data_IF_256012174435
#
_entry.id   IF_256012174435
#
_cell.length_a   1.000
_cell.length_b   1.000
_cell.length_c   1.000
_cell.angle_alpha   90.00
_cell.angle_beta   90.00
_cell.angle_gamma   90.00
#
_symmetry.space_group_name_H-M   'P 1'
#
loop_
_entity.id
_entity.type
_entity.pdbx_description
1 polymer ?
#
# COMPACT_ATOMS: atom_id res chain seq x y z
N UNK A 1 -20.30 5.47 1.11
CA UNK A 1 -19.28 4.64 1.25
C UNK A 1 -17.78 5.42 1.97
N UNK A 2 -17.18 5.06 2.91
CA UNK A 2 -16.08 5.63 3.39
C UNK A 2 -14.92 5.19 3.04
N UNK A 3 -13.58 5.69 2.88
CA UNK A 3 -12.37 6.23 2.58
C UNK A 3 -11.44 5.75 3.82
N UNK A 4 -11.11 4.14 4.39
CA UNK A 4 -9.93 4.17 5.44
C UNK A 4 -8.30 4.19 4.76
N UNK A 5 -7.51 5.46 5.60
CA UNK A 5 -6.27 5.02 5.03
C UNK A 5 -5.63 4.45 6.05
N UNK A 6 -4.64 3.24 6.04
CA UNK A 6 -3.63 2.74 7.08
C UNK A 6 -2.16 2.95 6.75
N UNK A 7 -1.53 3.85 7.47
CA UNK A 7 0.15 3.75 7.46
C UNK A 7 0.76 2.52 7.68
N UNK A 8 1.88 2.59 7.17
CA UNK A 8 3.02 1.40 7.57
C UNK A 8 3.03 0.29 8.86
N UNK A 9 2.96 1.58 9.74
CA UNK A 9 3.48 0.93 11.21
C UNK A 9 1.92 0.47 11.55
N UNK A 10 0.78 0.79 10.77
CA UNK A 10 -0.64 0.21 11.26
C UNK A 10 -0.78 -1.71 10.93
N UNK A 11 0.11 -1.57 9.92
CA UNK A 11 0.49 -3.17 9.00
C UNK A 11 1.42 -3.80 9.03
N UNK A 12 2.40 -3.22 10.40
CA UNK A 12 3.96 -3.62 10.26
C UNK A 12 4.03 -5.01 11.02
N UNK A 13 3.38 -5.60 11.25
CA UNK A 13 3.35 -6.92 11.20
C UNK A 13 1.50 -7.28 11.39
N UNK A 14 1.98 -8.76 11.96
CA UNK A 14 0.86 -9.71 11.99
C UNK A 14 -0.43 -9.24 12.95
N UNK A 15 0.00 -8.78 14.12
CA UNK A 15 -0.74 -8.62 15.23
C UNK A 15 -1.18 -6.68 14.95
N UNK A 16 -0.82 -6.06 14.45
CA UNK A 16 -1.28 -4.76 13.82
C UNK A 16 -2.47 -5.16 12.48
N UNK A 17 -1.95 -5.90 11.56
CA UNK A 17 -3.20 -6.29 10.12
C UNK A 17 -4.01 -7.06 11.12
N UNK A 18 -3.88 -7.64 11.90
CA UNK A 18 -5.28 -8.39 12.84
C UNK A 18 -5.93 -6.90 13.37
N UNK A 19 -5.08 -6.26 14.60
CA UNK A 19 -5.79 -5.26 14.98
C UNK A 19 -6.73 -4.30 13.72
N UNK A 20 -6.19 -3.85 12.95
CA UNK A 20 -6.69 -3.18 11.25
C UNK A 20 -7.67 -4.21 11.00
N UNK A 21 -7.69 -5.25 10.81
CA UNK A 21 -8.69 -5.74 10.54
C UNK A 21 -10.31 -6.15 11.48
N UNK A 22 -10.03 -5.87 12.56
CA UNK A 22 -10.92 -5.63 13.80
C UNK A 22 -11.77 -4.60 13.96
N UNK A 23 -10.91 -3.00 13.21
CA UNK A 23 -11.22 -1.90 13.03
C UNK A 23 -12.19 -1.79 11.91
N UNK A 24 -11.94 -2.54 10.44
CA UNK A 24 -13.01 -2.42 9.38
C UNK A 24 -13.91 -3.46 8.85
N UNK A 25 -14.00 -4.28 10.02
CA UNK A 25 -15.26 -5.42 9.57
C UNK A 25 -16.41 -4.79 10.47
N UNK A 26 -16.62 -3.83 10.36
CA UNK A 26 -18.01 -3.33 11.26
C UNK A 26 -19.41 -3.86 10.21
N UNK A 27 -19.37 -4.09 9.17
CA UNK A 27 -20.46 -4.20 8.38
C UNK A 27 -20.24 -3.44 7.17
N UNK A 28 -20.04 -2.04 7.16
CA UNK A 28 -19.98 -0.49 6.51
C UNK A 28 -19.24 -0.97 5.54
N UNK A 29 -19.67 -0.09 3.99
CA UNK A 29 -19.22 -0.57 2.83
C UNK A 29 -17.79 0.21 3.08
N UNK A 30 -17.05 -0.01 2.63
CA UNK A 30 -15.65 0.66 2.83
C UNK A 30 -13.86 0.16 1.57
N UNK A 31 -13.47 1.30 1.41
CA UNK A 31 -12.49 1.21 0.54
C UNK A 31 -11.17 1.51 1.60
N UNK A 32 -10.12 0.34 1.86
CA UNK A 32 -8.91 0.81 2.75
C UNK A 32 -7.77 0.83 1.69
N UNK A 33 -7.15 2.30 2.00
CA UNK A 33 -5.71 1.81 1.26
C UNK A 33 -4.76 1.89 2.19
N UNK A 34 -3.51 1.09 1.86
CA UNK A 34 -2.86 0.48 2.70
C UNK A 34 -1.35 0.56 2.40
N UNK A 35 -0.67 1.83 3.27
CA UNK A 35 1.05 1.45 2.63
C UNK A 35 1.46 0.18 2.71
N UNK A 36 3.01 0.31 2.52
CA UNK A 36 3.74 -0.75 2.22
C UNK A 36 3.83 -1.38 4.48
N UNK A 37 4.49 -2.29 4.58
CA UNK A 37 4.58 -2.63 5.94
C UNK A 37 6.21 -1.93 5.86
N UNK A 38 6.11 -1.44 7.86
CA UNK A 38 6.62 -0.87 8.24
C UNK A 38 8.38 -1.20 8.02
N UNK A 39 9.24 -0.12 7.97
CA UNK A 39 10.63 -0.64 6.52
C UNK A 39 10.59 -0.92 5.65
N UNK A 40 9.71 -1.76 4.88
CA UNK A 40 9.88 -1.92 3.67
C UNK A 40 10.45 -1.13 2.77
N UNK A 41 9.67 -0.20 2.74
CA UNK A 41 10.29 0.88 1.48
C UNK A 41 11.61 1.32 2.06
N UNK A 42 11.98 1.14 2.93
CA UNK A 42 13.83 1.75 3.29
C UNK A 42 14.62 0.53 2.65
N UNK A 43 13.98 -0.96 2.98
CA UNK A 43 14.51 -2.16 2.13
C UNK A 43 14.54 -1.71 0.81
N UNK A 44 13.56 -1.62 0.07
CA UNK A 44 13.24 -1.42 -1.15
C UNK A 44 14.17 -0.33 -1.74
N UNK A 45 14.18 1.12 -0.80
CA UNK A 45 15.37 1.96 -1.44
C UNK A 45 17.03 1.24 -1.79
N UNK A 46 17.28 1.17 -0.37
CA UNK A 46 18.28 -0.11 -0.22
C UNK A 46 18.56 -0.85 -1.47
N UNK A 47 17.78 -1.39 -1.67
CA UNK A 47 17.90 -2.79 -2.67
C UNK A 47 18.33 -1.61 -4.23
N UNK A 48 17.58 -0.81 -4.23
CA UNK A 48 17.86 0.31 -5.31
C UNK A 48 19.46 0.98 -5.44
N UNK A 49 19.42 1.31 -4.39
CA UNK A 49 20.86 2.17 -3.71
C UNK A 49 22.00 0.54 -4.83
N UNK A 50 22.02 -0.36 -4.17
CA UNK A 50 22.71 -1.57 -4.24
C UNK A 50 22.46 -1.55 -5.92
N UNK A 51 21.83 -1.67 -6.52
CA UNK A 51 21.42 -1.54 -8.05
C UNK A 51 22.29 -0.55 -8.76
N UNK A 52 21.86 0.73 -8.55
CA UNK A 52 22.73 1.57 -8.96
C UNK A 52 23.92 1.29 -8.79
N UNK A 53 24.74 1.58 -7.83
CA UNK A 53 26.14 0.64 -7.66
C UNK A 53 26.74 -0.28 -8.57
N UNK A 54 25.93 -1.29 -8.61
CA UNK A 54 25.87 -2.52 -9.60
C UNK A 54 26.34 -3.46 -8.51
N UNK A 55 26.14 -3.58 -7.57
CA UNK A 55 26.40 -4.28 -6.02
C UNK A 55 25.39 -5.49 -6.05
N UNK A 56 25.26 -6.12 -7.32
CA UNK A 56 24.07 -7.13 -7.18
C UNK A 56 23.59 -8.08 -5.99
N UNK A 57 25.11 -8.31 -5.07
CA UNK A 57 25.69 -9.35 -3.97
C UNK A 57 24.86 -8.86 -3.08
N UNK A 58 24.57 -7.18 -2.99
CA UNK A 58 24.38 -6.39 -1.83
C UNK A 58 22.66 -6.04 -2.18
N UNK A 59 22.40 -6.25 -3.38
CA UNK A 59 21.08 -5.82 -3.71
C UNK A 59 20.34 -7.46 -3.00
N UNK A 60 20.76 -8.91 -3.60
CA UNK A 60 20.16 -9.82 -3.62
C UNK A 60 20.14 -10.10 -2.19
N UNK A 61 21.54 -10.38 -0.63
CA UNK A 61 20.96 -10.04 0.22
C UNK A 61 19.92 -9.46 0.56
N UNK A 62 19.89 -8.01 0.90
CA UNK A 62 18.24 -7.86 0.81
C UNK A 62 17.41 -7.85 0.54
N UNK A 63 17.19 -8.23 -0.77
CA UNK A 63 16.39 -8.93 -0.80
C UNK A 63 15.84 -9.87 -0.39
N UNK A 64 16.58 -11.08 0.16
CA UNK A 64 16.46 -12.47 0.84
C UNK A 64 16.32 -11.81 2.69
N UNK A 65 17.12 -11.25 3.02
CA UNK A 65 16.52 -10.33 4.47
C UNK A 65 15.33 -9.94 4.54
N UNK A 66 14.41 -9.13 3.11
CA UNK A 66 13.03 -8.52 3.38
C UNK A 66 12.15 -9.70 3.41
N UNK A 67 12.54 -10.68 2.13
CA UNK A 67 11.80 -12.14 1.88
C UNK A 67 11.71 -13.04 3.14
N UNK A 68 12.69 -13.28 3.92
CA UNK A 68 12.21 -14.06 5.21
C UNK A 68 11.56 -13.06 6.51
N UNK A 69 11.88 -11.67 6.50
CA UNK A 69 10.67 -10.85 6.86
C UNK A 69 9.47 -11.35 6.94
N UNK A 70 9.19 -10.87 5.82
CA UNK A 70 7.57 -11.27 5.18
C UNK A 70 7.54 -12.95 5.21
N UNK A 71 8.26 -13.77 5.29
CA UNK A 71 7.35 -15.48 5.49
C UNK A 71 7.56 -14.98 7.07
N UNK A 72 8.08 -14.25 8.17
CA UNK A 72 7.73 -15.00 9.55
C UNK A 72 6.50 -13.77 9.59
N UNK A 73 5.99 -13.10 8.51
CA UNK A 73 4.50 -12.46 9.41
C UNK A 73 3.75 -13.46 8.20
N UNK A 74 3.88 -14.31 7.60
CA UNK A 74 2.54 -15.22 6.91
C UNK A 74 2.56 -16.20 8.01
N UNK A 75 3.67 -17.07 8.90
CA UNK A 75 3.96 -17.54 9.60
C UNK A 75 2.45 -17.26 10.73
N UNK A 76 2.82 -16.03 11.49
CA UNK A 76 2.16 -15.63 12.47
C UNK A 76 1.05 -14.91 12.35
N UNK A 77 0.33 -14.56 10.79
CA UNK A 77 -0.94 -13.65 10.32
C UNK A 77 -1.83 -14.97 9.91
N UNK A 78 -1.70 -16.10 9.44
CA UNK A 78 -2.45 -16.97 8.96
C UNK A 78 -2.54 -18.30 10.16
N UNK A 79 -3.80 -18.84 10.16
CA UNK A 79 -4.07 -20.42 11.00
C UNK A 79 -4.73 -21.40 10.07
N UNK A 80 -4.92 -21.17 8.63
CA UNK A 80 -5.25 -22.04 7.88
C UNK A 80 -4.11 -22.26 6.66
N UNK A 81 -3.76 -23.56 6.81
CA UNK A 81 -2.95 -23.26 5.84
C UNK A 81 -2.73 -23.05 4.08
N UNK A 82 -4.55 -23.39 4.07
CA UNK A 82 -4.57 -22.54 2.13
C UNK A 82 -4.28 -21.34 2.01
N UNK A 83 -4.65 -20.56 3.26
CA UNK A 83 -4.28 -18.92 2.86
C UNK A 83 -2.78 -18.59 3.27
N UNK A 84 -1.94 -19.60 4.08
CA UNK A 84 -0.96 -19.52 3.91
C UNK A 84 -0.04 -20.34 3.09
N UNK A 85 0.39 -20.91 2.19
CA UNK A 85 0.38 -21.44 1.38
C UNK A 85 -0.03 -20.27 -0.04
N UNK A 86 -1.06 -20.21 -0.25
CA UNK A 86 -1.19 -18.82 -1.29
C UNK A 86 -0.69 -17.90 -1.47
N UNK A 87 -0.09 -17.50 0.13
CA UNK A 87 0.25 -15.99 0.16
C UNK A 87 1.86 -16.05 0.44
N UNK A 88 2.42 -17.64 0.31
CA UNK A 88 3.54 -17.75 0.05
C UNK A 88 3.68 -18.21 -1.25
N UNK A 89 2.84 -18.20 -2.37
CA UNK A 89 3.07 -18.44 -3.42
C UNK A 89 3.30 -16.92 -3.81
N UNK A 90 1.95 -16.17 -3.45
CA UNK A 90 2.21 -14.67 -3.98
C UNK A 90 3.53 -13.95 -4.00
N UNK A 91 4.13 -13.87 -2.62
CA UNK A 91 4.93 -13.66 -2.29
C UNK A 91 6.35 -13.99 -2.79
N UNK A 92 5.87 -15.23 -2.99
CA UNK A 92 8.10 -15.44 -3.43
C UNK A 92 7.60 -15.08 -5.00
N UNK A 93 6.36 -14.91 -6.43
CA UNK A 93 6.28 -14.04 -7.20
C UNK A 93 6.76 -12.73 -7.62
N UNK A 94 6.66 -11.81 -6.35
CA UNK A 94 7.22 -10.81 -5.99
C UNK A 94 8.39 -10.89 -5.89
N UNK A 95 9.36 -11.36 -4.79
CA UNK A 95 10.49 -11.63 -4.71
C UNK A 95 11.48 -12.31 -5.99
N UNK A 96 10.89 -13.13 -6.45
CA UNK A 96 11.49 -13.68 -8.03
C UNK A 96 11.28 -12.07 -8.93
N UNK A 97 10.53 -11.48 -9.19
CA UNK A 97 10.22 -10.18 -9.79
C UNK A 97 11.43 -9.42 -9.61
N UNK A 98 11.24 -8.90 -7.75
CA UNK A 98 12.85 -8.04 -7.62
C UNK A 98 14.15 -8.86 -8.00
N UNK A 99 14.33 -9.89 -7.67
CA UNK A 99 15.73 -10.19 -7.97
C UNK A 99 16.01 -10.49 -9.83
N UNK A 100 14.48 -10.36 -10.45
CA UNK A 100 14.67 -10.10 -12.26
C UNK A 100 15.72 -8.99 -12.12
N UNK A 101 15.75 -7.61 -11.47
CA UNK A 101 16.60 -6.67 -11.94
C UNK A 101 17.55 -6.28 -11.63
N UNK A 102 18.24 -7.27 -11.00
CA UNK A 102 20.07 -7.78 -10.98
C UNK A 102 20.47 -8.10 -11.61
N UNK A 103 19.61 -8.77 -13.04
CA UNK A 103 20.28 -8.39 -14.33
C UNK A 103 20.14 -7.96 -15.38
N UNK A 104 19.45 -7.03 -15.23
CA UNK A 104 19.14 -5.82 -16.26
C UNK A 104 20.00 -4.46 -15.85
N UNK A 105 19.86 -3.32 -17.00
CA UNK A 105 19.82 -2.38 -16.68
C UNK A 105 19.06 -0.98 -15.87
N UNK A 106 19.78 -0.44 -14.23
CA UNK A 106 19.18 -0.26 -13.78
C UNK A 106 18.65 1.28 -14.09
N UNK A 107 17.62 1.70 -13.52
CA UNK A 107 17.28 3.25 -14.42
C UNK A 107 16.35 3.56 -12.98
N UNK A 108 15.81 5.24 -13.56
CA UNK A 108 14.44 5.45 -12.91
C UNK A 108 13.26 4.61 -12.50
N UNK A 109 13.03 4.27 -14.21
CA UNK A 109 12.10 3.67 -14.28
C UNK A 109 11.70 1.82 -13.24
N UNK A 110 12.81 0.92 -13.29
CA UNK A 110 13.05 0.13 -12.52
C UNK A 110 12.73 0.74 -10.93
N UNK A 111 13.47 1.63 -10.47
CA UNK A 111 13.36 1.87 -9.16
C UNK A 111 11.96 2.04 -8.34
N UNK A 112 11.05 2.55 -9.74
CA UNK A 112 9.84 3.20 -9.21
C UNK A 112 8.94 1.92 -9.28
N UNK A 113 9.22 0.98 -10.10
CA UNK A 113 8.95 -0.29 -9.79
C UNK A 113 9.28 -1.32 -8.71
N UNK A 114 10.36 -1.28 -8.45
CA UNK A 114 11.03 -1.81 -6.87
C UNK A 114 10.18 -1.21 -5.94
N UNK A 115 10.22 0.31 -5.96
CA UNK A 115 9.07 0.71 -4.69
C UNK A 115 7.60 0.79 -4.72
N UNK A 116 6.98 0.18 -5.81
CA UNK A 116 5.73 -0.35 -5.41
C UNK A 116 5.34 -1.52 -4.91
N UNK A 117 6.77 -2.30 -4.85
CA UNK A 117 6.32 -3.71 -4.31
C UNK A 117 6.15 -3.22 -2.75
N UNK A 118 6.32 -2.81 -2.35
CA UNK A 118 6.10 -2.68 -0.94
C UNK A 118 4.92 -2.73 -0.28
N UNK A 119 3.51 -1.80 -1.26
CA UNK A 119 2.40 -1.72 -1.39
C UNK A 119 1.60 -2.41 -1.55
N UNK A 120 2.18 -3.44 -2.71
CA UNK A 120 1.79 -4.62 -3.33
C UNK A 120 1.79 -6.06 -2.52
N UNK A 121 2.86 -5.86 -1.66
CA UNK A 121 3.38 -6.90 -0.81
C UNK A 121 1.89 -7.16 0.25
N UNK A 122 2.16 -5.63 0.86
CA UNK A 122 1.36 -5.54 1.74
C UNK A 122 -0.05 -5.58 1.86
N UNK A 123 -0.95 -5.47 0.70
CA UNK A 123 -1.99 -5.27 0.17
C UNK A 123 -2.50 -6.78 0.16
N UNK A 124 -1.51 -7.50 -0.72
CA UNK A 124 -2.25 -8.91 -0.72
C UNK A 124 -2.42 -10.09 -0.08
N UNK A 125 -1.40 -9.56 1.26
CA UNK A 125 -1.24 -10.17 2.60
C UNK A 125 -2.70 -9.89 3.47
N UNK A 126 -2.66 -8.60 3.41
CA UNK A 126 -4.04 -8.22 4.44
C UNK A 126 -5.51 -8.42 3.46
N UNK A 127 -5.68 -9.02 2.04
CA UNK A 127 -6.67 -9.53 1.31
C UNK A 127 -6.57 -10.79 1.69
N UNK A 128 -6.10 -11.59 1.52
CA UNK A 128 -5.51 -12.92 1.63
C UNK A 128 -6.10 -13.11 3.16
N UNK A 129 -5.76 -12.32 4.46
CA UNK A 129 -6.05 -12.29 5.67
C UNK A 129 -7.68 -12.12 5.92
N UNK A 130 -7.98 -11.23 5.06
CA UNK A 130 -9.67 -11.06 4.99
C UNK A 130 -10.59 -12.02 4.74
N UNK A 131 -10.09 -13.17 3.75
CA UNK A 131 -10.47 -13.79 2.99
C UNK A 131 -11.17 -15.06 4.40
N UNK A 132 -9.22 -15.27 4.77
CA UNK A 132 -9.29 -16.32 5.80
C UNK A 132 -10.35 -15.98 6.81
N UNK A 133 -10.37 -14.91 7.40
CA UNK A 133 -11.55 -14.72 8.38
C UNK A 133 -13.59 -14.62 7.67
N UNK A 134 -13.24 -14.55 6.37
CA UNK A 134 -14.65 -15.03 5.80
C UNK A 134 -15.10 -13.61 5.60
N UNK A 135 -14.44 -12.62 5.34
CA UNK A 135 -15.28 -11.32 5.12
C UNK A 135 -15.03 -10.87 3.60
N UNK A 136 -16.21 -9.92 3.46
CA UNK A 136 -16.72 -10.17 1.84
C UNK A 136 -15.70 -9.21 1.15
N UNK A 137 -14.63 -9.37 0.98
CA UNK A 137 -13.23 -8.29 0.63
C UNK A 137 -12.63 -8.97 -0.82
N UNK A 138 -12.16 -7.63 -1.70
CA UNK A 138 -11.35 -7.16 -2.76
C UNK A 138 -10.43 -6.28 -3.07
N UNK A 139 -9.76 -6.89 -4.05
CA UNK A 139 -8.71 -6.27 -3.99
C UNK A 139 -9.23 -5.48 -5.15
N UNK A 140 -8.64 -4.16 -5.04
CA UNK A 140 -8.57 -2.93 -6.18
C UNK A 140 -7.07 -2.83 -6.18
N UNK A 141 -6.62 -3.78 -7.36
CA UNK A 141 -5.48 -2.83 -8.51
C UNK A 141 -5.58 -1.57 -8.57
N UNK A 142 -4.46 -0.61 -8.03
CA UNK A 142 -4.43 1.06 -7.56
C UNK A 142 -3.65 1.00 -9.29
N UNK A 143 -2.74 0.23 -9.90
CA UNK A 143 -1.92 0.14 -11.21
C UNK A 143 -3.35 0.10 -12.63
N UNK A 144 -4.98 -0.50 -11.82
CA UNK A 144 -5.38 -0.45 -12.85
C UNK A 144 -6.92 1.35 -13.01
N UNK A 145 -6.34 1.50 -12.22
CA UNK A 145 -6.56 3.04 -11.70
C UNK A 145 -6.40 4.23 -11.37
N UNK A 146 -5.21 3.86 -10.79
CA UNK A 146 -4.53 5.34 -10.30
C UNK A 146 -3.63 5.63 -11.35
N UNK A 147 -3.75 6.82 -12.03
CA UNK A 147 -2.67 7.86 -13.07
C UNK A 147 -2.22 9.19 -12.45
N UNK A 148 -1.03 9.44 -13.11
CA UNK A 148 -0.64 10.69 -13.31
C UNK A 148 -0.33 11.13 -14.89
N UNK A 149 -0.89 12.48 -15.11
CA UNK A 149 -0.94 12.93 -16.59
C UNK A 149 0.85 13.14 -16.77
N UNK A 150 1.41 14.30 -17.78
CA UNK A 150 2.40 14.98 -18.31
C UNK A 150 2.92 15.78 -17.37
N UNK A 151 2.30 16.03 -16.55
CA UNK A 151 2.76 16.86 -15.44
C UNK A 151 3.17 16.20 -13.94
N UNK A 152 2.74 14.83 -14.38
CA UNK A 152 3.16 14.82 -12.80
C UNK A 152 1.73 15.00 -11.76
N UNK A 153 0.81 15.23 -12.40
CA UNK A 153 -0.37 15.81 -11.49
C UNK A 153 -1.54 14.65 -11.81
N UNK A 154 -2.05 14.20 -10.64
CA UNK A 154 -3.63 13.36 -10.58
C UNK A 154 -3.99 13.46 -11.82
N UNK A 155 -4.52 12.07 -12.68
CA UNK A 155 -5.56 12.56 -13.79
C UNK A 155 -6.90 11.99 -13.16
N UNK A 156 -7.16 13.24 -12.29
CA UNK A 156 -8.65 12.90 -11.61
C UNK A 156 -9.89 12.22 -12.73
N UNK A 157 -10.24 12.37 -13.69
CA UNK A 157 -10.93 11.95 -14.41
C UNK A 157 -10.82 10.80 -14.74
N UNK A 158 -9.67 10.51 -15.15
CA UNK A 158 -9.36 9.10 -15.28
C UNK A 158 -9.21 8.33 -13.85
N UNK A 159 -8.64 8.39 -13.31
CA UNK A 159 -9.12 7.88 -11.96
C UNK A 159 -10.68 7.41 -11.66
N UNK A 160 -11.57 8.68 -11.44
CA UNK A 160 -12.71 8.82 -11.56
C UNK A 160 -13.39 6.90 -12.30
N UNK A 161 -13.14 7.73 -13.70
CA UNK A 161 -13.85 6.18 -14.87
C UNK A 161 -13.38 5.11 -14.20
N UNK A 162 -11.87 5.03 -13.92
CA UNK A 162 -11.39 3.81 -14.34
C UNK A 162 -11.36 3.14 -12.66
N UNK A 163 -11.77 3.72 -11.92
CA UNK A 163 -11.94 3.15 -10.46
C UNK A 163 -13.47 2.59 -10.28
N UNK A 164 -14.65 3.49 -10.65
CA UNK A 164 -15.73 2.91 -11.51
C UNK A 164 -15.82 2.05 -11.30
N UNK A 165 -15.32 1.84 -12.96
CA UNK A 165 -15.19 -0.02 -13.59
C UNK A 165 -14.52 -0.70 -12.89
N UNK A 166 -13.18 -0.53 -12.14
CA UNK A 166 -13.05 -1.99 -11.15
C UNK A 166 -13.81 -1.57 -9.59
N UNK A 167 -15.05 -1.17 -9.73
CA UNK A 167 -15.92 -1.30 -8.77
C UNK A 167 -17.23 -1.85 -9.18
N UNK A 168 -17.37 -1.48 -10.52
CA UNK A 168 -18.71 -2.84 -11.68
C UNK A 168 -17.49 -4.22 -11.48
N UNK A 169 -16.76 -4.33 -11.84
CA UNK A 169 -16.47 -5.76 -11.90
C UNK A 169 -16.31 -6.79 -10.12
N UNK A 170 -16.37 -6.32 -9.49
CA UNK A 170 -16.15 -6.83 -8.31
C UNK A 170 -17.31 -6.10 -7.42
N UNK A 171 -18.51 -6.30 -7.59
CA UNK A 171 -20.02 -5.80 -7.11
C UNK A 171 -19.86 -6.46 -5.76
N UNK A 172 -20.79 -5.89 -4.95
CA UNK A 172 -21.88 -6.44 -3.59
C UNK A 172 -20.46 -6.77 -2.79
N UNK A 173 -19.19 -6.13 -3.01
CA UNK A 173 -18.14 -6.29 -1.47
C UNK A 173 -18.14 -5.30 -0.13
N UNK A 174 -17.98 -5.74 0.76
CA UNK A 174 -18.01 -4.95 1.96
C UNK A 174 -16.91 -4.24 2.30
N UNK A 175 -15.88 -4.75 1.80
CA UNK A 175 -14.27 -3.98 2.17
C UNK A 175 -13.80 -4.32 0.91
N UNK A 176 -12.80 -2.99 0.40
CA UNK A 176 -12.25 -3.17 -1.14
C UNK A 176 -10.76 -3.16 -0.53
N UNK A 177 -9.82 -3.31 -0.88
CA UNK A 177 -8.57 -3.11 -0.40
C UNK A 177 -7.62 -2.30 -1.89
N UNK A 178 -6.98 -1.32 -1.82
CA UNK A 178 -6.21 -0.99 -2.43
C UNK A 178 -4.82 -0.26 -1.97
N UNK A 179 -3.76 0.03 -3.17
CA UNK A 179 -2.30 0.25 -2.42
C UNK A 179 -2.58 1.66 -2.60
N UNK A 180 -2.05 2.46 -1.88
CA UNK A 180 -1.52 3.75 -1.71
C UNK A 180 -0.31 4.00 -2.41
N UNK A 181 0.20 5.28 -3.07
CA UNK A 181 1.56 6.00 -2.97
C UNK A 181 1.75 5.13 -4.84
N UNK A 182 1.06 3.87 -4.72
CA UNK A 182 1.59 3.24 -6.39
C UNK A 182 0.49 3.94 -7.21
N UNK A 183 0.94 4.51 -9.05
CA UNK A 183 0.21 4.86 -9.66
C UNK A 183 0.82 4.08 -11.26
N UNK A 184 0.29 4.62 -12.78
CA UNK A 184 1.05 4.83 -13.58
C UNK A 184 0.82 5.77 -14.28
N UNK A 185 2.47 5.91 -14.63
CA UNK A 185 2.55 7.61 -15.17
C UNK A 185 1.89 7.67 -16.60
N UNK A 186 1.65 8.85 -17.32
CA UNK A 186 1.22 9.38 -18.81
C UNK A 186 0.96 8.31 -19.68
N UNK A 187 2.39 7.21 -19.85
CA UNK A 187 2.97 6.72 -20.83
C UNK A 187 2.09 5.15 -20.06
N UNK A 188 1.88 4.76 -18.88
CA UNK A 188 1.41 3.91 -18.42
C UNK A 188 2.34 2.85 -18.19
N UNK A 189 3.56 3.60 -17.71
CA UNK A 189 4.65 2.75 -16.83
C UNK A 189 4.67 3.17 -15.30
N UNK A 190 4.87 2.21 -14.49
CA UNK A 190 4.67 1.95 -13.01
C UNK A 190 5.24 3.62 -12.44
N UNK A 191 4.92 4.02 -11.61
CA UNK A 191 5.20 5.47 -10.98
C UNK A 191 5.00 5.52 -9.31
N UNK A 192 5.34 6.38 -8.97
CA UNK A 192 4.78 6.68 -7.49
C UNK A 192 4.19 7.81 -7.34
N UNK A 193 3.44 8.42 -6.14
CA UNK A 193 2.82 9.96 -6.04
C UNK A 193 4.51 9.99 -5.04
N UNK A 194 4.57 11.43 -4.86
CA UNK A 194 5.20 11.75 -4.17
C UNK A 194 4.81 11.54 -2.69
N UNK A 195 6.02 12.20 -1.64
CA UNK A 195 5.41 12.33 -0.21
C UNK A 195 4.29 12.59 0.56
N UNK A 196 3.98 11.44 1.08
CA UNK A 196 2.64 11.45 1.64
C UNK A 196 1.62 11.08 0.42
N UNK A 197 1.78 9.56 -0.25
CA UNK A 197 1.49 9.33 -1.46
C UNK A 197 -0.11 8.45 -1.48
N UNK A 198 0.42 7.57 0.01
CA UNK A 198 -0.56 6.73 0.56
C UNK A 198 -1.60 7.88 1.01
N UNK A 199 -1.84 8.30 2.02
CA UNK A 199 -2.68 9.62 2.44
C UNK A 199 -3.30 10.13 1.00
N UNK A 200 -2.35 10.87 -0.12
CA UNK A 200 -3.09 11.68 -1.28
C UNK A 200 -3.74 10.51 -2.02
N UNK A 201 -3.45 9.16 -2.08
CA UNK A 201 -4.33 8.23 -2.51
C UNK A 201 -5.25 8.17 -2.28
N UNK A 202 -5.82 8.29 -0.81
CA UNK A 202 -6.95 8.03 0.05
C UNK A 202 -7.73 8.98 -0.30
N UNK A 203 -7.25 10.37 -0.47
CA UNK A 203 -7.77 11.69 -1.12
C UNK A 203 -8.52 11.30 -2.07
N UNK A 204 -7.67 11.56 -3.10
CA UNK A 204 -8.13 10.70 -4.44
C UNK A 204 -8.97 9.95 -4.44
N UNK A 205 -8.90 9.01 -3.97
CA UNK A 205 -10.11 7.91 -4.11
C UNK A 205 -11.51 7.92 -3.51
N UNK A 206 -11.61 9.01 -2.58
CA UNK A 206 -12.59 9.42 -1.91
C UNK A 206 -13.03 10.63 -2.73
N UNK A 207 -12.31 11.43 -3.34
CA UNK A 207 -13.01 12.40 -4.60
C UNK A 207 -13.44 11.27 -5.34
N UNK A 208 -12.74 10.38 -5.65
CA UNK A 208 -13.44 9.63 -7.01
C UNK A 208 -14.94 8.70 -6.64
N UNK A 209 -14.96 8.69 -5.73
CA UNK A 209 -16.20 7.75 -5.13
C UNK A 209 -17.40 8.70 -4.15
N UNK A 210 -16.95 10.16 -4.61
CA UNK A 210 -17.82 10.56 -3.47
C UNK A 210 -17.89 10.39 -2.37
N UNK A 211 -16.83 9.62 -1.59
CA UNK A 211 -17.12 9.44 -0.15
C UNK A 211 -18.01 9.93 1.27
N UNK A 212 -18.41 9.55 1.52
CA UNK A 212 -18.93 10.73 3.01
C UNK A 212 -18.06 11.04 3.88
N UNK A 213 -17.30 10.30 4.28
CA UNK A 213 -15.82 10.62 5.38
C UNK A 213 -14.64 9.41 4.34
N UNK A 214 -12.99 10.27 4.74
CA UNK A 214 -12.24 10.31 4.51
C UNK A 214 -11.00 10.05 5.65
N UNK A 215 -10.95 8.90 6.40
CA UNK A 215 -10.28 8.72 7.50
C UNK A 215 -8.74 8.08 7.55
N UNK A 216 -7.47 8.99 7.78
CA UNK A 216 -6.39 9.00 7.91
C UNK A 216 -6.05 8.32 8.51
N UNK A 217 -5.63 7.21 9.62
CA UNK A 217 -5.47 6.26 10.85
C UNK A 217 -4.03 6.50 11.06
N UNK A 218 -2.98 6.86 11.80
CA UNK A 218 -1.93 7.16 12.02
C UNK A 218 -1.53 7.01 13.66
N UNK A 219 -0.08 6.85 14.20
CA UNK A 219 0.04 6.42 15.52
C UNK A 219 0.15 7.28 16.31
N UNK A 220 -0.15 8.57 15.93
CA UNK A 220 -0.43 9.90 17.00
C UNK A 220 -2.04 10.29 16.86
N UNK A 221 -1.91 10.85 17.82
CA UNK A 221 -3.69 11.34 18.12
C UNK A 221 -3.88 12.49 17.32
N UNK A 222 -3.94 12.89 16.24
CA UNK A 222 -4.34 13.74 14.89
C UNK A 222 -3.36 15.00 14.01
N UNK A 223 -4.20 15.23 13.69
CA UNK A 223 -2.99 17.03 13.03
C UNK A 223 -2.76 17.72 14.63
N UNK A 224 -2.15 18.10 14.31
CA UNK A 224 -0.81 19.08 15.57
C UNK A 224 -0.93 20.36 15.09
N UNK A 225 -1.26 21.55 15.78
CA UNK A 225 -0.76 22.86 15.49
C UNK A 225 0.55 23.07 15.22
N UNK A 226 1.53 21.89 15.34
CA UNK A 226 3.27 22.22 15.20
C UNK A 226 3.56 21.11 15.04
N UNK A 227 4.73 20.21 14.73
CA UNK A 227 5.72 18.87 14.87
C UNK A 227 5.71 18.55 16.25
N UNK A 228 4.99 18.13 16.92
CA UNK A 228 5.31 17.55 18.27
C UNK A 228 6.66 16.83 18.45
N UNK A 229 7.57 16.59 17.33
CA UNK A 229 9.00 15.65 17.52
C UNK A 229 10.05 16.95 17.51
N UNK A 230 9.80 18.10 17.12
CA UNK A 230 10.41 19.63 17.14
C UNK A 230 9.64 20.33 18.15
N UNK A 231 8.56 20.86 17.98
CA UNK A 231 8.12 21.76 19.45
C UNK A 231 7.50 21.36 20.59
N UNK A 232 8.03 21.50 21.37
CA UNK A 232 7.37 21.50 22.74
C UNK A 232 5.89 21.97 22.97
N UNK A 233 5.25 21.08 23.86
CA UNK A 233 3.83 21.41 23.94
C UNK A 233 2.37 21.67 22.75
N UNK A 234 3.23 21.16 21.98
CA UNK A 234 1.75 20.84 20.84
C UNK A 234 1.00 20.27 20.96
N UNK A 235 -0.26 20.80 20.41
CA UNK A 235 -1.67 20.30 20.70
C UNK A 235 -2.35 19.81 19.50
N UNK A 236 -3.26 18.53 19.10
CA UNK A 236 -4.20 18.29 18.15
C UNK A 236 -4.77 19.10 18.38
N UNK A 237 -5.51 19.34 16.71
CA UNK A 237 -6.18 20.66 16.35
C UNK A 237 -7.50 19.54 15.89
N UNK A 238 -8.42 19.76 16.91
CA UNK A 238 -9.72 18.97 16.50
C UNK A 238 -10.72 19.08 15.52
N UNK A 239 -10.74 20.14 14.35
CA UNK A 239 -11.38 20.93 13.54
C UNK A 239 -10.22 22.03 13.30
N UNK A 240 -10.29 21.63 11.81
CA UNK A 240 -10.22 22.99 10.77
C UNK A 240 -10.51 23.28 9.88
N UNK A 241 -11.12 24.01 9.90
CA UNK A 241 -11.91 25.30 8.67
C UNK A 241 -11.24 25.57 7.85
N UNK A 242 -11.17 25.32 5.97
CA UNK A 242 -10.84 26.00 4.92
C UNK A 242 -11.30 27.21 4.91
#
# INVERSE_FOLDING_TARGET
>A
MKVLKFGGTSVGSAARMKDVAKLICDGDQKIVVLSAMSGTTNSLVEISDYLYKNNTAGALERINALEQKYADVVEELYKVEKYKSDAKTELKSHFEYLRSFSKAVFTLFEEKAILAEGEMLSTIMFQLYLQEIGENSALLPALEYMRIDKNSEPDTNYIAEHLAKQLELQPDKSIYITQGFICRNFYGEIDNLQRGGSDYTASLVGAAVKADEIQIWTDIDGMHNNDPRFVEGTKPVPVLHF
#
